data_IF_597760694571
#
_entry.id   IF_597760694571
#
_cell.length_a   1.000
_cell.length_b   1.000
_cell.length_c   1.000
_cell.angle_alpha   90.00
_cell.angle_beta   90.00
_cell.angle_gamma   90.00
#
_symmetry.space_group_name_H-M   'P 1'
#
loop_
_entity.id
_entity.type
_entity.pdbx_description
1 polymer ?
#
# COMPACT_ATOMS: atom_id res chain seq x y z
N UNK A 1 -80.00 54.53 -24.20
CA UNK A 1 -81.29 54.35 -23.39
C UNK A 1 -81.83 53.59 -23.68
N UNK A 2 -83.07 52.67 -22.45
CA UNK A 2 -83.71 51.63 -22.25
C UNK A 2 -84.02 51.27 -23.45
N UNK A 3 -84.45 49.80 -23.62
CA UNK A 3 -86.08 49.07 -22.87
C UNK A 3 -85.86 47.88 -22.65
N UNK A 4 -86.64 46.39 -21.96
CA UNK A 4 -87.35 46.06 -21.81
C UNK A 4 -87.88 45.14 -22.87
N UNK A 5 -88.37 43.93 -23.07
CA UNK A 5 -88.46 42.95 -22.14
C UNK A 5 -88.81 41.42 -22.73
N UNK A 6 -88.48 40.35 -21.50
CA UNK A 6 -88.89 39.15 -21.67
C UNK A 6 -90.38 38.47 -22.69
N UNK A 7 -90.29 37.12 -22.76
CA UNK A 7 -90.95 36.40 -21.85
C UNK A 7 -91.14 34.90 -22.81
N UNK A 8 -90.83 33.62 -22.12
CA UNK A 8 -91.39 32.22 -21.92
C UNK A 8 -89.94 31.22 -22.16
N UNK A 9 -89.56 30.33 -21.83
CA UNK A 9 -89.98 29.57 -19.97
C UNK A 9 -89.46 28.12 -19.89
N UNK A 10 -88.72 27.64 -19.20
CA UNK A 10 -88.09 26.24 -18.88
C UNK A 10 -88.61 26.47 -17.04
N UNK A 11 -88.92 25.22 -16.86
CA UNK A 11 -88.33 24.44 -15.83
C UNK A 11 -88.39 23.20 -15.58
N UNK A 12 -87.22 22.51 -15.51
CA UNK A 12 -86.94 21.60 -14.01
C UNK A 12 -85.72 20.72 -14.45
N UNK A 13 -84.49 21.07 -13.46
CA UNK A 13 -83.43 20.19 -12.84
C UNK A 13 -83.04 20.75 -11.67
N UNK A 14 -83.49 19.99 -11.15
CA UNK A 14 -82.57 20.33 -9.27
C UNK A 14 -81.55 19.29 -9.38
N UNK A 15 -80.30 19.81 -9.00
CA UNK A 15 -79.51 20.23 -7.98
C UNK A 15 -79.42 19.24 -6.81
N UNK A 16 -78.05 19.59 -6.68
CA UNK A 16 -77.29 19.66 -5.37
C UNK A 16 -76.93 17.94 -4.85
N UNK A 17 -76.14 17.44 -3.60
CA UNK A 17 -75.10 18.63 -3.46
C UNK A 17 -73.63 17.64 -3.38
N UNK A 18 -73.14 18.24 -2.98
CA UNK A 18 -71.53 17.71 -3.04
C UNK A 18 -70.71 17.74 -1.54
N UNK A 19 -70.11 17.07 -0.52
CA UNK A 19 -69.71 17.20 0.90
C UNK A 19 -69.27 16.04 1.17
N UNK A 20 -67.99 16.39 1.43
CA UNK A 20 -66.96 15.92 2.01
C UNK A 20 -67.23 14.56 3.05
N UNK A 21 -65.67 13.77 2.92
CA UNK A 21 -64.79 13.08 3.75
C UNK A 21 -63.98 11.78 3.91
N UNK A 22 -62.81 12.40 3.98
CA UNK A 22 -61.72 11.40 4.54
C UNK A 22 -61.46 9.93 4.67
N UNK A 23 -61.04 9.19 3.71
CA UNK A 23 -59.90 8.65 4.03
C UNK A 23 -58.95 8.14 2.79
N UNK A 24 -57.22 7.63 3.13
CA UNK A 24 -56.38 6.63 2.51
C UNK A 24 -55.59 7.15 1.23
N UNK A 25 -54.58 7.75 1.46
CA UNK A 25 -53.60 7.62 0.55
C UNK A 25 -53.03 5.84 0.64
N UNK A 26 -52.43 5.70 -0.61
CA UNK A 26 -51.83 4.71 -1.18
C UNK A 26 -51.06 4.89 -2.62
N UNK A 27 -49.57 5.33 -2.63
CA UNK A 27 -49.00 5.02 -3.86
C UNK A 27 -48.25 3.78 -3.89
N UNK A 28 -48.54 3.09 -5.02
CA UNK A 28 -47.68 1.53 -4.52
C UNK A 28 -46.10 2.01 -4.77
N UNK A 29 -45.19 1.97 -3.65
CA UNK A 29 -43.78 1.24 -3.14
C UNK A 29 -43.53 0.01 -3.69
N UNK A 30 -42.64 0.30 -4.63
CA UNK A 30 -42.17 -0.98 -5.50
C UNK A 30 -41.06 -1.27 -4.31
N UNK A 31 -41.58 -2.47 -3.06
CA UNK A 31 -40.46 -3.01 -2.22
C UNK A 31 -39.56 -4.19 -3.48
N UNK A 32 -38.35 -3.62 -3.19
CA UNK A 32 -37.19 -4.16 -3.49
C UNK A 32 -36.90 -4.88 -2.54
N UNK A 33 -37.10 -6.31 -2.30
CA UNK A 33 -36.27 -7.23 -1.78
C UNK A 33 -35.27 -6.99 -1.66
N UNK A 34 -34.62 -6.53 0.34
CA UNK A 34 -33.41 -6.77 0.29
C UNK A 34 -32.99 -8.26 0.54
N UNK A 35 -32.12 -9.18 -0.70
CA UNK A 35 -31.57 -10.47 -0.52
C UNK A 35 -30.11 -9.73 0.35
N UNK A 36 -30.16 -10.00 2.01
CA UNK A 36 -28.79 -9.60 2.31
C UNK A 36 -27.91 -10.90 1.92
N UNK A 37 -27.15 -11.39 0.74
CA UNK A 37 -26.42 -12.14 0.81
C UNK A 37 -25.10 -11.36 1.38
N UNK A 38 -24.92 -11.27 2.35
CA UNK A 38 -23.75 -10.83 3.42
C UNK A 38 -22.55 -11.84 2.49
N UNK A 39 -21.74 -10.74 1.49
CA UNK A 39 -20.47 -11.04 1.09
C UNK A 39 -19.55 -10.06 2.10
N UNK A 40 -19.36 -10.61 3.27
CA UNK A 40 -18.24 -10.08 4.33
C UNK A 40 -16.91 -10.48 3.54
N UNK A 41 -16.98 -9.72 1.96
CA UNK A 41 -16.00 -9.61 0.98
C UNK A 41 -15.27 -8.21 1.93
N UNK A 42 -14.66 -8.60 2.92
CA UNK A 42 -13.49 -7.45 3.53
C UNK A 42 -12.13 -7.52 2.22
N UNK A 43 -12.73 -7.78 1.11
CA UNK A 43 -11.54 -7.65 0.24
C UNK A 43 -10.99 -5.28 0.57
N UNK A 44 -9.92 -5.81 1.20
CA UNK A 44 -9.15 -4.23 1.83
C UNK A 44 -8.40 -4.72 0.65
N UNK A 45 -8.90 -3.44 -0.85
CA UNK A 45 -7.34 -3.70 -2.12
C UNK A 45 -6.63 -3.41 -1.38
N UNK A 46 -5.90 -4.54 -1.29
CA UNK A 46 -4.89 -4.88 -0.74
C UNK A 46 -3.56 -4.19 -2.21
N UNK A 47 -2.33 -3.27 -1.53
CA UNK A 47 -1.60 -2.29 -2.56
C UNK A 47 -0.85 -3.69 -2.50
N UNK A 48 0.11 -3.18 -3.62
CA UNK A 48 0.79 -4.16 -4.29
C UNK A 48 2.50 -4.89 -3.63
N UNK A 49 2.64 -3.82 -2.20
CA UNK A 49 3.06 -4.50 -1.37
C UNK A 49 2.71 -5.63 -0.68
N UNK A 50 1.81 -5.34 0.05
CA UNK A 50 0.75 -6.03 0.57
C UNK A 50 0.43 -7.67 -0.40
N UNK A 51 0.28 -7.92 -1.36
CA UNK A 51 0.58 -9.00 -2.25
C UNK A 51 1.57 -9.68 -2.85
N UNK A 52 2.52 -9.08 -2.67
CA UNK A 52 4.11 -9.34 -2.66
C UNK A 52 3.91 -9.74 -1.61
N UNK A 53 3.93 -9.28 -0.44
CA UNK A 53 4.23 -9.98 1.08
C UNK A 53 2.90 -11.07 1.33
N UNK A 54 2.21 -11.44 0.91
CA UNK A 54 1.14 -12.47 0.46
C UNK A 54 1.71 -13.63 -0.08
N UNK A 55 2.18 -13.22 -1.55
CA UNK A 55 2.61 -14.50 -2.05
C UNK A 55 4.22 -14.65 -1.31
N UNK A 56 5.00 -14.05 -1.12
CA UNK A 56 6.33 -14.66 -0.42
C UNK A 56 5.97 -15.26 1.16
N UNK A 57 4.91 -14.90 1.83
CA UNK A 57 4.94 -15.84 2.84
C UNK A 57 4.37 -17.09 2.33
N UNK A 58 3.52 -16.84 1.48
CA UNK A 58 2.99 -18.53 0.94
C UNK A 58 4.18 -19.23 0.70
N UNK A 59 5.20 -18.58 -0.22
CA UNK A 59 6.21 -19.53 -0.77
C UNK A 59 7.22 -19.67 0.53
N UNK A 60 7.12 -19.30 1.50
CA UNK A 60 7.76 -19.82 2.99
C UNK A 60 7.15 -20.87 3.52
N UNK A 61 6.09 -20.25 3.65
CA UNK A 61 5.03 -21.85 4.45
C UNK A 61 5.03 -22.79 3.49
N UNK A 62 4.96 -22.42 2.02
CA UNK A 62 4.96 -24.26 1.43
C UNK A 62 6.08 -24.84 0.79
N UNK A 63 7.15 -23.88 1.24
CA UNK A 63 8.40 -24.07 0.73
C UNK A 63 8.45 -24.28 -1.08
N UNK A 64 7.87 -22.94 -1.96
CA UNK A 64 7.83 -22.85 -2.89
C UNK A 64 9.20 -22.28 -3.97
N UNK A 65 9.19 -22.89 -4.57
CA UNK A 65 10.89 -22.33 -5.37
C UNK A 65 10.88 -20.74 -6.11
N UNK A 66 12.07 -20.35 -5.77
CA UNK A 66 12.22 -18.59 -6.24
C UNK A 66 11.98 -18.70 -7.67
N UNK A 67 12.27 -19.46 -8.60
CA UNK A 67 11.99 -19.47 -9.80
C UNK A 67 10.02 -19.08 -9.75
N UNK A 68 9.10 -19.72 -9.40
CA UNK A 68 8.00 -19.53 -9.06
C UNK A 68 7.38 -18.05 -8.61
N UNK A 69 7.80 -17.63 -7.62
CA UNK A 69 7.87 -16.33 -7.37
C UNK A 69 8.21 -14.98 -7.83
N UNK A 70 9.24 -15.57 -8.72
CA UNK A 70 9.55 -14.41 -9.66
C UNK A 70 8.27 -14.23 -10.84
N UNK A 71 7.70 -15.30 -11.00
CA UNK A 71 6.46 -15.57 -12.25
C UNK A 71 5.18 -15.29 -11.19
N UNK A 72 4.82 -15.33 -10.19
CA UNK A 72 4.09 -15.09 -9.69
C UNK A 72 4.09 -13.35 -9.40
N UNK A 73 5.13 -12.98 -8.75
CA UNK A 73 5.56 -11.48 -8.52
C UNK A 73 5.34 -10.42 -9.85
N UNK A 74 6.27 -10.97 -11.08
CA UNK A 74 5.67 -10.40 -12.40
C UNK A 74 4.29 -10.20 -13.08
N UNK A 75 3.54 -11.57 -12.61
CA UNK A 75 2.69 -11.54 -12.96
C UNK A 75 1.33 -10.39 -11.96
N UNK A 76 1.88 -9.70 -11.07
CA UNK A 76 1.27 -8.77 -9.94
C UNK A 76 1.85 -7.47 -10.78
N UNK A 77 2.60 -7.30 -11.08
CA UNK A 77 4.03 -6.26 -11.15
C UNK A 77 2.61 -5.38 -12.54
N UNK A 78 2.20 -6.86 -13.56
CA UNK A 78 1.59 -6.76 -14.76
C UNK A 78 0.23 -5.92 -14.32
N UNK A 79 -0.39 -6.55 -13.49
CA UNK A 79 -1.93 -6.58 -12.84
C UNK A 79 -1.91 -5.23 -12.05
N UNK A 80 -1.52 -4.72 -11.13
CA UNK A 80 -1.17 -3.46 -10.68
C UNK A 80 -0.38 -2.29 -11.71
N UNK A 81 0.35 -2.47 -12.48
CA UNK A 81 1.02 -2.06 -13.42
C UNK A 81 1.65 -1.10 -12.61
N UNK A 82 2.43 -1.27 -12.35
CA UNK A 82 3.55 -0.66 -11.38
C UNK A 82 5.23 -0.77 -12.25
N UNK A 83 6.20 -0.01 -11.98
CA UNK A 83 7.19 -0.75 -12.42
C UNK A 83 8.30 -1.21 -12.08
N UNK A 84 9.43 -1.83 -12.56
CA UNK A 84 10.32 -2.89 -12.22
C UNK A 84 10.87 -2.54 -11.20
N UNK A 85 11.16 -1.21 -10.75
CA UNK A 85 11.68 -0.89 -9.84
C UNK A 85 11.18 -1.22 -8.23
N UNK A 86 9.72 -1.06 -8.16
CA UNK A 86 9.06 -0.81 -7.19
C UNK A 86 8.84 -3.05 -6.79
N UNK A 87 9.19 -3.89 -7.63
CA UNK A 87 9.29 -5.04 -7.01
C UNK A 87 10.69 -5.40 -6.32
N UNK A 88 11.41 -4.50 -6.02
CA UNK A 88 12.78 -4.96 -5.27
C UNK A 88 12.31 -4.39 -4.08
N UNK A 89 11.67 -2.91 -4.12
CA UNK A 89 11.28 -2.57 -2.63
C UNK A 89 10.09 -3.69 -2.12
N UNK A 90 9.17 -4.11 -2.82
CA UNK A 90 7.99 -4.68 -2.48
C UNK A 90 8.42 -5.96 -1.69
N UNK A 91 9.26 -7.12 -2.43
CA UNK A 91 10.31 -8.20 -1.84
C UNK A 91 10.89 -7.63 -0.61
N UNK A 92 12.24 -6.65 -0.73
CA UNK A 92 12.58 -6.66 0.65
C UNK A 92 11.81 -6.05 1.56
N UNK A 93 10.75 -5.69 1.62
CA UNK A 93 9.20 -5.46 2.70
C UNK A 93 8.91 -6.67 2.94
N UNK A 94 8.65 -7.66 2.55
CA UNK A 94 7.86 -8.95 2.56
C UNK A 94 8.75 -9.70 3.42
N UNK A 95 10.37 -9.66 3.17
CA UNK A 95 11.62 -10.12 3.68
C UNK A 95 12.00 -9.43 5.60
N UNK A 96 11.88 -8.16 5.44
CA UNK A 96 12.09 -7.47 7.09
C UNK A 96 10.82 -7.83 7.25
N UNK A 97 9.30 -7.86 6.99
CA UNK A 97 8.36 -8.39 7.76
C UNK A 97 8.05 -9.73 8.43
N UNK A 98 8.66 -11.11 7.39
CA UNK A 98 8.87 -12.08 7.58
C UNK A 98 10.09 -12.14 9.15
N UNK A 99 10.84 -11.49 9.16
CA UNK A 99 11.69 -10.97 10.01
C UNK A 99 11.19 -10.58 11.20
N UNK A 100 10.48 -9.43 11.37
CA UNK A 100 9.75 -8.89 12.48
C UNK A 100 8.63 -10.30 12.75
N UNK A 101 8.01 -10.88 12.45
CA UNK A 101 7.19 -11.87 12.52
C UNK A 101 7.99 -12.89 13.67
N UNK A 102 8.98 -13.22 13.77
CA UNK A 102 9.64 -13.69 14.58
C UNK A 102 9.85 -13.60 16.45
N UNK A 103 9.20 -14.12 16.53
CA UNK A 103 9.34 -13.77 18.34
C UNK A 103 10.63 -13.49 18.97
N UNK A 104 10.69 -11.78 19.02
CA UNK A 104 12.11 -11.26 19.40
C UNK A 104 11.57 -10.65 20.38
N UNK A 105 12.61 -10.52 21.70
CA UNK A 105 12.55 -9.54 22.87
C UNK A 105 13.79 -8.24 23.00
N UNK A 106 14.44 -8.65 21.88
CA UNK A 106 15.84 -7.73 21.78
C UNK A 106 16.24 -6.92 20.51
N UNK A 107 16.41 -6.26 20.32
CA UNK A 107 16.75 -5.41 19.20
C UNK A 107 18.26 -6.27 18.90
N UNK A 108 19.00 -6.62 19.05
CA UNK A 108 20.23 -7.55 18.39
C UNK A 108 19.75 -8.81 17.90
N UNK A 109 18.15 -9.27 18.43
CA UNK A 109 17.63 -10.58 17.99
C UNK A 109 17.36 -10.26 16.59
N UNK A 110 16.32 -9.30 16.66
CA UNK A 110 15.91 -8.90 15.40
C UNK A 110 16.67 -8.35 14.33
N UNK A 111 18.04 -7.65 14.64
CA UNK A 111 19.02 -7.62 13.39
C UNK A 111 19.69 -8.48 13.10
N UNK A 112 19.48 -9.72 13.84
CA UNK A 112 20.22 -11.34 13.92
C UNK A 112 19.48 -11.99 12.56
N UNK A 113 18.10 -12.03 13.14
CA UNK A 113 16.45 -12.33 12.31
C UNK A 113 16.91 -11.62 10.62
N UNK A 114 16.82 -10.65 10.51
CA UNK A 114 16.63 -9.88 9.59
C UNK A 114 17.86 -10.11 8.43
N UNK A 115 18.45 -9.84 9.20
CA UNK A 115 20.59 -10.66 8.06
C UNK A 115 20.00 -12.13 7.66
N UNK A 116 19.43 -13.18 8.74
CA UNK A 116 19.06 -14.67 8.15
C UNK A 116 18.39 -14.47 6.88
N UNK A 117 17.24 -13.85 7.38
CA UNK A 117 15.92 -14.13 6.29
C UNK A 117 16.51 -13.22 5.24
N UNK A 118 17.73 -11.89 4.91
CA UNK A 118 18.17 -11.39 3.98
C UNK A 118 19.11 -12.37 3.53
N UNK A 119 20.06 -13.00 4.24
CA UNK A 119 21.09 -14.00 3.49
C UNK A 119 20.28 -14.91 2.36
N UNK A 120 18.97 -15.61 3.67
CA UNK A 120 18.59 -16.78 3.34
C UNK A 120 18.07 -16.53 1.61
N UNK A 121 17.48 -15.48 1.30
CA UNK A 121 16.44 -15.15 -0.02
C UNK A 121 17.04 -14.02 -0.69
N UNK A 122 19.18 -13.76 -0.38
CA UNK A 122 19.26 -12.83 -1.28
C UNK A 122 19.62 -13.15 -2.84
N UNK A 123 19.40 -14.22 -3.57
CA UNK A 123 19.33 -14.60 -4.69
C UNK A 123 18.11 -13.95 -5.38
N UNK A 124 16.62 -14.38 -4.57
CA UNK A 124 15.28 -13.99 -5.27
C UNK A 124 15.57 -12.00 -5.31
N UNK A 125 15.98 -11.47 -3.75
CA UNK A 125 15.94 -10.22 -4.00
C UNK A 125 17.14 -9.69 -5.13
N UNK A 126 18.40 -10.15 -5.61
CA UNK A 126 19.25 -9.85 -6.87
C UNK A 126 18.59 -10.23 -7.83
N UNK A 127 18.02 -10.90 -8.20
CA UNK A 127 16.88 -10.85 -9.79
C UNK A 127 16.11 -9.59 -9.77
N UNK A 128 16.24 -9.30 -8.93
CA UNK A 128 14.87 -7.46 -9.60
C UNK A 128 15.98 -6.40 -9.36
N UNK A 129 16.98 -6.33 -8.96
CA UNK A 129 18.46 -5.37 -8.32
C UNK A 129 19.80 -5.61 -9.14
N UNK A 130 19.11 -4.95 -10.95
CA UNK A 130 20.37 -5.06 -11.91
C UNK A 130 20.84 -3.64 -12.15
N UNK A 131 20.03 -2.50 -11.24
CA UNK A 131 20.52 -1.40 -11.37
C UNK A 131 20.59 -0.19 -10.39
N UNK A 132 20.95 0.96 -10.23
CA UNK A 132 21.72 1.52 -8.89
C UNK A 132 19.91 2.01 -8.71
N UNK A 133 19.13 2.08 -9.65
CA UNK A 133 17.79 3.15 -9.16
C UNK A 133 16.37 1.33 -8.65
N UNK A 134 17.23 0.67 -9.01
CA UNK A 134 16.30 -0.45 -7.76
C UNK A 134 16.82 -1.03 -6.78
N UNK A 135 18.48 -0.23 -6.48
CA UNK A 135 19.02 -0.62 -5.03
C UNK A 135 18.79 0.23 -4.25
N UNK A 136 18.86 1.80 -4.88
CA UNK A 136 18.17 2.77 -4.42
C UNK A 136 16.64 3.03 -3.86
N UNK A 137 15.73 2.08 -4.46
CA UNK A 137 14.35 2.06 -4.20
C UNK A 137 13.78 0.73 -2.82
N UNK A 138 15.29 -0.20 -3.48
CA UNK A 138 15.15 -0.78 -1.40
C UNK A 138 15.46 0.08 -0.36
N UNK A 139 16.65 1.09 -0.65
CA UNK A 139 17.04 1.69 0.68
C UNK A 139 15.82 2.84 0.80
N UNK A 140 15.31 3.22 0.12
CA UNK A 140 14.01 4.31 0.36
C UNK A 140 12.73 3.79 0.54
N UNK A 141 12.24 2.36 0.14
CA UNK A 141 11.46 0.98 0.97
C UNK A 141 11.93 0.86 2.24
N UNK A 142 13.26 0.60 2.82
CA UNK A 142 13.53 0.38 4.11
C UNK A 142 13.36 1.40 4.68
N UNK A 143 13.80 2.81 4.26
CA UNK A 143 13.37 3.78 4.99
C UNK A 143 11.82 4.26 5.36
N UNK A 144 10.71 4.14 4.33
CA UNK A 144 9.41 4.14 4.59
C UNK A 144 9.03 2.65 5.83
N UNK A 145 9.93 1.49 5.82
CA UNK A 145 9.32 1.14 6.71
C UNK A 145 10.06 1.42 8.25
N UNK A 146 11.10 1.98 8.49
CA UNK A 146 11.38 2.40 9.93
C UNK A 146 10.57 3.57 9.85
N UNK A 147 10.09 4.03 9.28
CA UNK A 147 9.04 5.92 9.65
C UNK A 147 7.41 5.11 9.69
N UNK A 148 7.02 3.60 9.60
CA UNK A 148 6.11 3.41 9.61
C UNK A 148 5.68 3.37 11.41
N UNK A 149 5.16 3.90 11.97
CA UNK A 149 5.14 3.66 13.28
C UNK A 149 3.81 2.66 13.39
N UNK A 150 3.35 2.25 12.37
CA UNK A 150 2.42 1.10 12.84
C UNK A 150 2.49 0.38 12.56
N UNK A 151 3.70 -0.32 11.70
CA UNK A 151 4.06 -1.50 11.52
C UNK A 151 5.79 -1.92 11.83
N UNK A 152 6.47 -0.98 11.45
CA UNK A 152 7.75 -1.44 11.50
C UNK A 152 8.86 -0.83 12.17
N UNK A 153 8.35 0.12 13.16
CA UNK A 153 9.65 1.31 13.16
C UNK A 153 10.61 0.18 14.17
N UNK A 154 10.74 -0.90 14.89
CA UNK A 154 11.44 -1.50 15.23
C UNK A 154 12.77 -1.79 14.94
N UNK A 155 12.64 -1.43 13.41
CA UNK A 155 13.91 -1.35 12.15
C UNK A 155 15.02 -0.01 12.38
N UNK A 156 13.69 1.06 12.90
CA UNK A 156 14.32 2.22 12.77
C UNK A 156 15.95 2.64 13.75
N UNK A 157 16.39 1.84 15.03
CA UNK A 157 17.47 1.86 15.24
C UNK A 157 18.48 1.30 14.78
N UNK A 158 17.97 -0.18 13.88
CA UNK A 158 18.53 -0.52 13.38
C UNK A 158 19.19 -0.30 11.67
N UNK A 159 18.32 0.65 11.55
CA UNK A 159 18.39 1.27 9.96
C UNK A 159 20.25 0.92 9.47
N UNK A 160 21.07 1.83 10.24
CA UNK A 160 22.32 2.00 9.17
C UNK A 160 23.04 0.30 9.89
N UNK A 161 22.35 -0.21 10.73
CA UNK A 161 23.27 -1.91 10.59
C UNK A 161 22.85 -2.71 9.60
N UNK A 162 21.38 -2.74 9.27
CA UNK A 162 21.27 -3.16 7.93
C UNK A 162 21.77 -2.86 6.54
N UNK A 163 21.89 -1.46 6.29
CA UNK A 163 22.23 -0.84 5.47
C UNK A 163 23.81 -0.93 5.30
N UNK A 164 24.88 -1.30 6.44
CA UNK A 164 26.14 -1.61 6.22
C UNK A 164 26.34 -3.21 5.98
N UNK A 165 25.36 -3.83 6.62
CA UNK A 165 25.04 -5.26 6.19
C UNK A 165 24.45 -5.40 4.42
N UNK A 166 23.94 -4.95 4.11
CA UNK A 166 23.76 -4.72 2.67
C UNK A 166 24.49 -4.61 1.54
N UNK A 167 25.20 -3.39 1.71
CA UNK A 167 26.81 -3.46 1.63
C UNK A 167 27.61 -4.52 1.49
N UNK A 168 28.13 -5.11 2.55
CA UNK A 168 28.82 -5.93 3.06
C UNK A 168 28.86 -7.36 2.16
N UNK A 169 27.17 -7.63 1.80
CA UNK A 169 26.87 -8.94 1.24
C UNK A 169 26.59 -8.66 -0.14
N UNK A 170 27.27 -7.31 -0.73
CA UNK A 170 27.05 -7.03 -2.23
C UNK A 170 25.78 -6.97 -2.81
N UNK A 171 24.45 -6.72 -1.66
CA UNK A 171 23.35 -6.43 -1.83
C UNK A 171 23.13 -4.92 -2.79
N UNK A 172 23.73 -4.17 -1.78
CA UNK A 172 23.65 -2.83 -2.34
C UNK A 172 24.91 -2.29 -2.69
N UNK A 173 25.04 -1.38 -3.55
CA UNK A 173 26.93 -0.95 -4.19
C UNK A 173 26.79 0.43 -3.39
N UNK A 174 27.93 1.00 -3.29
CA UNK A 174 28.54 2.28 -3.15
C UNK A 174 27.74 3.12 -3.51
N UNK A 175 27.89 3.17 -5.11
CA UNK A 175 27.49 4.07 -5.58
C UNK A 175 25.98 4.86 -5.69
N UNK A 176 24.51 2.84 -5.20
CA UNK A 176 23.48 3.45 -4.66
C UNK A 176 23.07 3.73 -3.45
N UNK A 177 24.07 3.62 -2.53
CA UNK A 177 24.07 4.71 -0.92
C UNK A 177 24.52 5.57 -1.34
N UNK A 178 25.64 5.79 -1.85
CA UNK A 178 26.39 7.51 -2.25
C UNK A 178 24.56 8.52 -3.08
N UNK A 179 24.17 8.06 -4.22
CA UNK A 179 23.28 8.22 -5.14
C UNK A 179 21.72 8.47 -3.82
N UNK A 180 21.30 7.82 -3.12
CA UNK A 180 20.68 7.67 -1.69
C UNK A 180 20.59 9.04 -1.19
N UNK A 181 21.74 9.04 -0.53
CA UNK A 181 22.51 10.18 0.13
C UNK A 181 22.05 11.65 -0.58
N UNK A 182 22.42 11.41 -1.55
CA UNK A 182 22.50 12.96 -2.51
C UNK A 182 20.85 13.12 -2.86
N UNK A 183 20.65 12.38 -3.34
CA UNK A 183 18.39 12.65 -3.20
C UNK A 183 17.94 12.90 -2.44
N UNK A 184 18.63 12.78 -0.47
CA UNK A 184 18.46 13.47 0.62
C UNK A 184 18.92 14.43 0.84
N UNK A 185 19.86 15.15 -0.21
CA UNK A 185 20.68 16.56 0.83
C UNK A 185 19.34 17.55 0.41
N UNK A 186 18.09 17.59 -0.53
CA UNK A 186 17.11 18.58 -0.62
C UNK A 186 16.21 18.45 0.13
N UNK A 187 15.67 17.33 0.65
CA UNK A 187 14.84 17.00 1.54
C UNK A 187 14.67 17.92 2.84
N UNK A 188 12.95 17.65 3.12
CA UNK A 188 13.01 18.59 4.80
C UNK A 188 13.88 17.42 5.83
N UNK A 189 14.21 18.24 7.04
CA UNK A 189 14.84 17.93 7.92
C UNK A 189 13.97 16.72 8.93
N UNK A 190 13.20 16.46 8.95
CA UNK A 190 11.93 15.39 8.88
C UNK A 190 12.58 13.74 8.48
N UNK A 191 12.61 14.61 7.10
CA UNK A 191 13.11 12.83 6.30
C UNK A 191 14.48 12.38 5.98
N UNK A 192 14.93 13.47 6.97
CA UNK A 192 16.04 12.95 6.70
C UNK A 192 17.03 12.33 8.30
N UNK A 193 16.82 12.14 8.98
CA UNK A 193 16.54 11.19 10.61
C UNK A 193 17.56 10.28 9.73
N UNK A 194 17.21 9.13 9.11
CA UNK A 194 17.40 7.99 8.60
C UNK A 194 19.19 8.18 8.05
N UNK A 195 19.32 9.04 6.88
CA UNK A 195 20.21 9.93 6.62
C UNK A 195 21.14 10.25 7.53
N UNK A 196 20.65 10.93 8.60
CA UNK A 196 22.06 11.53 9.59
C UNK A 196 22.54 10.03 10.81
N UNK A 197 21.58 9.27 10.88
CA UNK A 197 21.78 7.83 11.61
C UNK A 197 23.01 7.11 10.57
N UNK A 198 22.85 6.95 9.42
CA UNK A 198 24.22 6.59 8.80
C UNK A 198 24.96 7.29 8.04
N UNK A 199 24.96 8.85 8.61
CA UNK A 199 26.14 10.02 7.99
C UNK A 199 27.79 9.32 7.84
N UNK A 200 28.59 8.68 8.97
CA UNK A 200 29.34 8.08 9.51
C UNK A 200 30.01 7.28 8.43
N UNK A 201 28.99 6.60 7.84
CA UNK A 201 28.57 4.88 6.93
C UNK A 201 29.25 5.93 5.65
N UNK A 202 28.44 7.39 4.96
CA UNK A 202 28.16 7.62 3.98
C UNK A 202 30.00 7.68 4.13
N UNK A 203 30.56 8.84 5.00
CA UNK A 203 31.52 9.47 5.34
C UNK A 203 32.82 8.18 4.82
N UNK A 204 32.32 7.14 5.20
CA UNK A 204 33.52 6.28 5.21
C UNK A 204 33.42 5.86 3.81
N UNK A 205 32.31 5.58 3.09
CA UNK A 205 32.20 5.10 1.70
C UNK A 205 33.22 6.27 0.86
N UNK A 206 32.87 7.83 1.03
CA UNK A 206 33.47 8.36 0.35
C UNK A 206 34.95 8.74 0.42
N UNK A 207 34.99 8.47 1.15
CA UNK A 207 37.07 8.59 2.02
C UNK A 207 37.62 7.01 1.34
N UNK A 208 37.20 6.10 0.93
CA UNK A 208 37.70 4.85 0.23
C UNK A 208 37.55 5.32 -0.98
N UNK A 209 36.48 5.91 -2.02
CA UNK A 209 36.92 5.99 -3.13
C UNK A 209 37.87 7.08 -3.60
N UNK A 210 38.46 8.38 -2.84
CA UNK A 210 38.83 9.01 -2.38
C UNK A 210 40.44 8.61 -2.86
N UNK A 211 41.01 7.65 -2.23
CA UNK A 211 42.31 6.74 -1.78
C UNK A 211 42.78 5.85 -2.84
N UNK A 212 41.60 5.39 -4.15
CA UNK A 212 42.29 5.05 -5.06
C UNK A 212 42.21 5.20 -6.15
#
# INVERSE_FOLDING_TARGET
MDFSVNLHSDPDLSSQDAGTLASREMAPELESTDSSDGDDENHKDVDFDGEVDATFRRAVDEGIDEENVILEVNSLKLAYNVEHTDCAGALFYAMMKLALSVPHSAQIELLEKAKEVIEHWKSLLKHYMRTIDEEVEVILKFEEMCLDLESTTEFSPLFTRILVFLYDQEILSEDAIIAWAKEKEGADESDRVLLRQAESFIQWLEEAEVEE
#
